data_IF_899845838196
#
_entry.id   IF_899845838196
#
_cell.length_a   1.000
_cell.length_b   1.000
_cell.length_c   1.000
_cell.angle_alpha   90.00
_cell.angle_beta   90.00
_cell.angle_gamma   90.00
#
_symmetry.space_group_name_H-M   'P 1'
#
loop_
_entity.id
_entity.type
_entity.pdbx_description
1 polymer ?
#
# COMPACT_ATOMS: atom_id res chain seq x y z
N UNK A 1 36.10 70.79 -31.44
CA UNK A 1 35.92 69.27 -32.51
C UNK A 1 35.86 68.17 -31.57
N UNK A 2 35.17 66.71 -31.31
CA UNK A 2 35.46 65.99 -30.88
C UNK A 2 35.85 65.14 -32.04
N UNK A 3 37.06 64.20 -32.50
CA UNK A 3 37.84 63.61 -33.27
C UNK A 3 36.94 62.52 -32.95
N UNK A 4 35.58 61.76 -33.97
CA UNK A 4 35.07 60.70 -34.17
C UNK A 4 35.77 59.47 -35.14
N UNK A 5 36.35 58.97 -34.62
CA UNK A 5 37.13 57.86 -34.89
C UNK A 5 36.03 56.53 -35.21
N UNK A 6 36.07 56.40 -36.60
CA UNK A 6 35.47 55.55 -37.34
C UNK A 6 36.43 54.31 -38.01
N UNK A 7 35.54 53.26 -37.50
CA UNK A 7 36.21 51.65 -38.52
C UNK A 7 35.59 51.44 -39.64
N UNK A 8 36.19 51.16 -40.37
CA UNK A 8 35.83 51.03 -41.87
C UNK A 8 36.15 49.61 -42.49
N UNK A 9 35.42 48.70 -42.30
CA UNK A 9 35.46 47.36 -43.06
C UNK A 9 35.21 47.19 -44.35
N UNK A 10 35.77 46.95 -45.15
CA UNK A 10 35.80 46.47 -47.01
C UNK A 10 35.67 45.49 -47.16
N UNK A 11 34.46 44.50 -47.42
CA UNK A 11 34.32 43.49 -48.41
C UNK A 11 34.26 43.58 -49.53
N UNK A 12 34.48 42.55 -51.09
CA UNK A 12 34.22 42.35 -51.95
C UNK A 12 33.33 42.91 -52.47
N UNK A 13 31.91 43.17 -51.39
CA UNK A 13 30.32 43.79 -51.85
C UNK A 13 30.11 44.76 -51.16
N UNK A 14 31.57 45.65 -50.63
CA UNK A 14 31.13 46.57 -50.31
C UNK A 14 31.59 47.33 -49.34
N UNK A 15 31.81 48.54 -49.00
CA UNK A 15 32.40 49.15 -47.34
C UNK A 15 31.41 49.98 -46.54
N UNK A 16 31.30 49.01 -44.99
CA UNK A 16 30.40 49.81 -44.37
C UNK A 16 31.12 50.44 -43.51
N UNK A 17 31.40 51.73 -42.47
CA UNK A 17 31.96 52.77 -41.75
C UNK A 17 31.05 52.56 -40.63
N UNK A 18 31.46 52.34 -39.21
CA UNK A 18 30.70 52.65 -37.76
C UNK A 18 31.60 53.46 -37.01
N UNK A 19 31.13 54.15 -36.14
CA UNK A 19 31.60 55.06 -35.15
C UNK A 19 31.83 54.19 -34.35
N UNK A 20 33.21 54.73 -33.55
CA UNK A 20 33.65 53.44 -32.41
C UNK A 20 32.90 53.77 -31.84
N UNK A 21 31.92 54.66 -31.25
CA UNK A 21 30.71 54.64 -30.19
C UNK A 21 29.53 53.79 -30.83
N UNK A 22 29.09 53.67 -31.80
CA UNK A 22 28.05 52.77 -32.67
C UNK A 22 28.74 51.05 -32.34
N UNK A 23 29.64 51.05 -32.25
CA UNK A 23 30.36 49.90 -32.28
C UNK A 23 30.16 49.08 -30.98
N UNK A 24 30.90 50.37 -29.67
CA UNK A 24 30.87 50.24 -28.36
C UNK A 24 29.42 49.70 -27.76
N UNK A 25 28.61 50.52 -28.40
CA UNK A 25 27.22 50.24 -27.92
C UNK A 25 25.95 48.75 -28.28
N UNK A 26 26.52 48.93 -29.55
CA UNK A 26 26.06 47.52 -30.08
C UNK A 26 26.61 46.09 -29.23
N UNK A 27 28.24 46.45 -28.85
CA UNK A 27 28.83 45.47 -27.98
C UNK A 27 28.48 45.07 -26.66
N UNK A 28 28.25 46.76 -25.96
CA UNK A 28 26.94 46.57 -24.88
C UNK A 28 26.41 45.56 -24.11
N UNK A 29 25.60 46.09 -25.68
CA UNK A 29 23.79 45.82 -25.90
C UNK A 29 24.07 43.98 -25.88
N UNK A 30 24.85 43.48 -26.64
CA UNK A 30 25.15 42.04 -27.01
C UNK A 30 26.42 41.21 -25.53
N UNK A 31 26.74 41.98 -24.49
CA UNK A 31 26.95 41.84 -23.81
C UNK A 31 26.01 41.78 -22.46
N UNK A 32 25.32 42.27 -22.79
CA UNK A 32 24.25 42.29 -21.55
C UNK A 32 23.14 41.41 -22.09
N UNK A 33 22.47 40.86 -23.13
CA UNK A 33 21.69 40.31 -23.77
C UNK A 33 22.55 38.16 -23.40
N UNK A 34 23.78 38.27 -23.44
CA UNK A 34 24.31 37.38 -23.24
C UNK A 34 24.60 36.97 -22.00
N UNK A 35 24.66 37.95 -20.98
CA UNK A 35 24.16 37.67 -19.64
C UNK A 35 23.26 37.81 -18.63
N UNK A 36 22.33 38.31 -19.46
CA UNK A 36 20.63 37.90 -19.32
C UNK A 36 20.34 36.38 -19.18
N UNK A 37 21.02 35.88 -20.40
CA UNK A 37 21.20 34.24 -20.91
C UNK A 37 21.39 33.63 -20.04
N UNK A 38 22.55 33.68 -19.21
CA UNK A 38 23.62 33.52 -18.42
C UNK A 38 22.67 33.08 -16.89
N UNK A 39 22.49 34.22 -16.67
CA UNK A 39 21.60 34.28 -15.72
C UNK A 39 19.95 33.65 -15.62
N UNK A 40 19.37 33.01 -16.60
CA UNK A 40 18.13 32.88 -17.09
C UNK A 40 18.81 31.00 -17.07
N UNK A 41 19.35 30.46 -17.85
CA UNK A 41 20.30 29.32 -17.75
C UNK A 41 20.86 28.88 -16.20
N UNK A 42 21.05 29.92 -15.38
CA UNK A 42 21.05 29.16 -14.10
C UNK A 42 20.23 29.47 -13.15
N UNK A 43 19.64 30.12 -13.45
CA UNK A 43 17.88 29.65 -12.69
C UNK A 43 16.98 29.02 -12.94
N UNK A 44 16.34 28.44 -14.54
CA UNK A 44 16.41 27.17 -14.64
C UNK A 44 17.06 26.09 -14.13
N UNK A 45 18.29 25.98 -14.16
CA UNK A 45 19.28 24.76 -13.55
C UNK A 45 18.95 24.50 -12.41
N UNK A 46 19.03 25.91 -11.41
CA UNK A 46 18.69 25.77 -10.27
C UNK A 46 17.45 25.39 -9.68
N UNK A 47 16.41 26.09 -10.60
CA UNK A 47 14.66 25.38 -10.45
C UNK A 47 14.61 23.96 -10.81
N UNK A 48 15.69 23.34 -11.63
CA UNK A 48 15.22 22.00 -11.78
C UNK A 48 15.94 21.19 -11.04
N UNK A 49 17.54 21.58 -10.51
CA UNK A 49 18.03 21.06 -9.62
C UNK A 49 17.19 20.69 -7.90
N UNK A 50 16.60 21.73 -7.73
CA UNK A 50 15.63 21.98 -6.67
C UNK A 50 14.26 20.54 -7.27
N UNK A 51 13.72 20.44 -7.57
CA UNK A 51 12.78 19.64 -8.05
C UNK A 51 13.39 18.49 -8.29
N UNK A 52 14.44 18.17 -8.58
CA UNK A 52 15.04 16.94 -8.27
C UNK A 52 15.28 16.17 -7.07
N UNK A 53 16.00 17.52 -6.24
CA UNK A 53 16.20 17.31 -4.76
C UNK A 53 14.82 16.94 -4.20
N UNK A 54 14.00 17.08 -4.30
CA UNK A 54 12.60 17.25 -3.80
C UNK A 54 12.24 15.86 -3.74
N UNK A 55 11.81 15.60 -5.26
CA UNK A 55 11.71 14.28 -5.59
C UNK A 55 12.61 13.06 -5.27
N UNK A 56 13.90 13.24 -4.56
CA UNK A 56 15.01 12.80 -4.37
C UNK A 56 14.33 12.23 -2.95
N UNK A 57 14.12 13.41 -1.85
CA UNK A 57 13.75 13.55 -0.45
C UNK A 57 12.56 12.63 -0.34
N UNK A 58 11.67 12.35 -1.27
CA UNK A 58 10.36 11.84 -1.28
C UNK A 58 11.03 10.13 -1.70
N UNK A 59 11.58 10.20 -2.46
CA UNK A 59 12.19 8.67 -2.52
C UNK A 59 12.55 8.20 -1.45
N UNK A 60 13.36 8.79 -0.72
CA UNK A 60 14.18 8.49 0.28
C UNK A 60 13.02 8.89 1.41
N UNK A 61 12.43 9.16 1.67
CA UNK A 61 11.33 8.83 2.84
C UNK A 61 10.10 7.79 2.63
N UNK A 62 9.86 7.39 1.61
CA UNK A 62 9.38 6.26 0.66
C UNK A 62 10.62 5.02 1.17
N UNK A 63 11.15 5.08 0.93
CA UNK A 63 12.40 3.84 0.68
C UNK A 63 12.28 3.61 2.73
N UNK A 64 12.26 4.79 3.24
CA UNK A 64 12.89 4.54 4.69
C UNK A 64 11.31 4.26 5.27
N UNK A 65 9.74 4.30 4.97
CA UNK A 65 9.02 4.11 4.98
C UNK A 65 8.70 2.46 4.86
N UNK A 66 9.26 1.82 3.90
CA UNK A 66 9.74 0.97 2.50
C UNK A 66 10.35 -0.34 4.07
N UNK A 67 11.37 0.13 4.35
CA UNK A 67 12.21 -0.47 5.34
C UNK A 67 11.33 -0.51 6.78
N UNK A 68 10.93 0.39 7.37
CA UNK A 68 9.99 0.52 8.84
C UNK A 68 8.76 -0.35 8.66
N UNK A 69 8.45 -0.71 7.48
CA UNK A 69 7.27 -1.91 7.59
C UNK A 69 7.40 -3.03 6.99
N UNK A 70 8.91 -3.40 6.47
CA UNK A 70 9.77 -4.51 6.62
C UNK A 70 9.78 -5.00 8.07
N UNK A 71 10.30 -4.13 8.45
CA UNK A 71 10.71 -4.45 10.12
C UNK A 71 9.53 -4.49 11.34
N UNK A 72 8.66 -3.85 10.74
CA UNK A 72 7.22 -4.43 11.70
C UNK A 72 6.42 -5.71 10.84
N UNK A 73 6.90 -5.67 9.93
CA UNK A 73 6.14 -7.11 9.15
C UNK A 73 7.16 -8.48 9.80
N UNK A 74 8.83 -8.24 9.97
CA UNK A 74 9.52 -9.20 10.71
C UNK A 74 9.36 -9.16 12.06
N UNK A 75 9.04 -8.60 12.63
CA UNK A 75 8.34 -8.74 14.10
C UNK A 75 6.75 -9.28 14.28
N UNK A 76 6.01 -8.64 13.39
CA UNK A 76 4.72 -9.59 13.45
C UNK A 76 4.67 -11.13 13.03
N UNK A 77 5.66 -11.31 12.18
CA UNK A 77 5.89 -12.99 11.71
C UNK A 77 6.76 -13.32 12.82
N UNK A 78 8.04 -12.94 13.58
CA UNK A 78 8.33 -13.08 14.71
C UNK A 78 7.03 -13.67 16.05
N UNK A 79 6.52 -12.68 16.13
CA UNK A 79 5.03 -12.77 16.71
C UNK A 79 4.62 -13.71 16.45
N UNK A 80 3.69 -14.03 15.34
CA UNK A 80 3.03 -14.74 15.02
C UNK A 80 3.84 -16.69 14.49
N UNK A 81 4.89 -16.26 14.54
CA UNK A 81 6.08 -17.79 14.36
C UNK A 81 5.80 -18.32 16.31
N UNK A 82 5.93 -17.23 17.14
CA UNK A 82 5.85 -17.70 18.10
C UNK A 82 4.39 -18.05 19.26
N UNK A 83 3.50 -17.97 18.10
CA UNK A 83 1.77 -18.22 18.48
C UNK A 83 1.82 -19.51 17.77
N UNK A 84 2.12 -19.49 16.97
CA UNK A 84 2.02 -20.78 16.25
C UNK A 84 2.93 -21.72 17.03
N UNK A 85 3.71 -21.89 17.41
CA UNK A 85 4.52 -22.23 17.87
C UNK A 85 3.70 -22.82 19.37
N UNK A 86 3.25 -22.09 20.28
CA UNK A 86 2.54 -22.15 21.21
C UNK A 86 0.80 -22.93 21.03
N UNK A 87 0.69 -22.65 19.80
CA UNK A 87 -1.06 -23.30 19.43
C UNK A 87 -0.61 -24.88 18.62
N UNK A 88 0.64 -25.09 18.31
CA UNK A 88 0.98 -26.24 17.90
C UNK A 88 1.07 -27.66 19.03
N UNK A 89 2.16 -26.82 19.90
CA UNK A 89 2.07 -27.76 21.35
C UNK A 89 0.80 -28.23 21.78
N UNK A 90 0.00 -26.93 22.26
CA UNK A 90 -1.68 -26.91 22.22
C UNK A 90 -2.28 -28.19 21.47
N UNK A 91 -2.11 -28.17 20.41
CA UNK A 91 -2.78 -28.72 19.01
C UNK A 91 -2.31 -30.27 19.68
N UNK A 92 -0.51 -30.32 19.81
CA UNK A 92 -0.32 -32.05 19.81
C UNK A 92 -0.56 -32.26 21.03
N UNK A 93 -0.83 -31.45 22.07
CA UNK A 93 -1.53 -32.23 23.31
C UNK A 93 -2.80 -32.29 22.84
N UNK A 94 -4.02 -32.01 22.18
CA UNK A 94 -5.30 -31.81 21.92
C UNK A 94 -5.08 -33.23 21.13
N UNK A 95 -4.87 -33.35 20.25
CA UNK A 95 -3.89 -34.93 19.18
C UNK A 95 -3.67 -35.81 20.49
N UNK A 96 -3.38 -35.81 21.21
CA UNK A 96 -2.75 -36.88 21.79
C UNK A 96 -3.95 -37.40 23.01
N UNK A 97 -4.29 -36.51 23.24
CA UNK A 97 -6.28 -36.51 24.10
C UNK A 97 -7.00 -36.35 23.35
N UNK A 98 -7.31 -36.67 21.68
CA UNK A 98 -8.79 -36.98 21.21
C UNK A 98 -8.13 -37.87 20.53
N UNK A 99 -6.96 -39.08 20.50
CA UNK A 99 -6.99 -40.13 19.53
C UNK A 99 -7.98 -39.72 18.12
N UNK A 100 -7.43 -38.49 17.20
CA UNK A 100 -8.00 -38.64 16.09
C UNK A 100 -6.73 -39.13 15.18
N UNK A 101 -7.01 -40.45 14.40
CA UNK A 101 -6.25 -40.74 13.83
C UNK A 101 -6.77 -41.03 12.47
N UNK A 102 -6.05 -40.09 11.82
CA UNK A 102 -6.60 -39.74 10.33
C UNK A 102 -5.26 -40.20 9.34
N UNK A 103 -5.47 -39.54 8.18
CA UNK A 103 -3.94 -40.75 7.19
C UNK A 103 -3.28 -39.81 7.10
N UNK A 104 -2.44 -39.20 8.18
CA UNK A 104 -1.29 -38.63 9.01
C UNK A 104 -0.45 -39.93 9.63
N UNK A 105 -1.29 -41.01 9.76
CA UNK A 105 -0.25 -41.87 10.59
C UNK A 105 1.13 -42.62 10.46
N UNK A 106 1.49 -42.09 9.22
CA UNK A 106 2.57 -42.40 8.89
C UNK A 106 3.67 -41.73 8.55
N UNK A 107 3.43 -40.02 9.17
CA UNK A 107 3.63 -38.86 9.22
C UNK A 107 4.97 -38.42 10.28
N UNK A 108 6.44 -38.22 10.45
CA UNK A 108 6.74 -37.38 11.93
C UNK A 108 6.36 -36.37 11.93
N UNK A 109 6.40 -36.05 13.51
CA UNK A 109 5.53 -35.14 14.06
C UNK A 109 5.44 -33.63 13.67
N UNK A 110 7.42 -33.73 13.21
CA UNK A 110 8.02 -32.59 12.99
C UNK A 110 7.18 -31.83 11.59
N UNK A 111 6.95 -32.95 10.50
CA UNK A 111 6.84 -33.12 9.40
C UNK A 111 5.28 -32.37 9.47
N UNK A 112 4.18 -33.17 10.24
CA UNK A 112 2.84 -32.59 10.68
C UNK A 112 2.52 -31.14 11.07
N UNK A 113 3.68 -30.58 11.84
CA UNK A 113 3.39 -29.51 12.66
C UNK A 113 4.63 -28.65 11.71
N UNK A 114 5.21 -28.92 10.59
CA UNK A 114 5.34 -28.09 9.19
C UNK A 114 4.23 -27.75 8.56
N UNK A 115 3.46 -28.70 7.91
CA UNK A 115 2.62 -28.69 7.23
C UNK A 115 1.09 -27.55 7.80
N UNK A 116 1.13 -27.85 9.22
CA UNK A 116 0.08 -27.19 10.03
C UNK A 116 0.37 -25.70 9.78
N UNK A 117 1.85 -25.49 10.11
CA UNK A 117 2.63 -24.33 10.28
C UNK A 117 1.94 -23.43 9.07
N UNK A 118 2.65 -24.36 7.36
CA UNK A 118 2.38 -23.51 6.38
C UNK A 118 0.76 -23.38 6.01
N UNK A 119 -0.17 -24.21 6.54
CA UNK A 119 -1.26 -24.06 6.09
C UNK A 119 -1.86 -22.65 7.18
N UNK A 120 -1.60 -22.89 8.28
CA UNK A 120 -2.38 -21.43 9.12
C UNK A 120 -1.10 -20.35 8.36
N UNK A 121 0.29 -20.22 8.77
CA UNK A 121 0.36 -19.15 7.84
C UNK A 121 -0.13 -18.24 6.40
N UNK A 122 -0.56 -19.28 5.27
CA UNK A 122 -1.04 -19.04 4.40
C UNK A 122 -2.62 -18.52 4.62
N UNK A 123 -3.49 -19.06 5.34
CA UNK A 123 -5.03 -18.65 5.90
C UNK A 123 -4.49 -17.21 6.25
N UNK A 124 -3.64 -17.05 6.91
CA UNK A 124 -3.24 -15.94 7.70
C UNK A 124 -3.03 -14.72 6.64
N UNK A 125 -2.27 -15.06 6.14
CA UNK A 125 -1.40 -14.12 4.90
C UNK A 125 -2.47 -13.84 3.83
N UNK A 126 -3.82 -14.76 3.37
CA UNK A 126 -4.81 -14.56 3.08
C UNK A 126 -5.97 -13.65 3.36
N UNK A 127 -5.83 -13.77 4.62
CA UNK A 127 -7.08 -12.96 5.42
C UNK A 127 -6.26 -11.37 5.49
N UNK A 128 -5.21 -11.41 5.34
CA UNK A 128 -4.50 -9.69 5.61
C UNK A 128 -4.47 -9.37 4.24
N UNK A 129 -4.39 -10.30 3.21
CA UNK A 129 -4.49 -9.66 1.85
C UNK A 129 -5.87 -9.76 0.91
N UNK A 130 -6.33 -10.45 1.17
CA UNK A 130 -8.04 -9.95 0.83
C UNK A 130 -9.25 -9.56 1.97
N UNK A 131 -10.34 -8.28 1.59
CA UNK A 131 -10.49 -7.97 2.15
C UNK A 131 -11.76 -9.29 3.57
N UNK A 132 -11.56 -9.38 4.54
CA UNK A 132 -12.03 -10.00 5.36
C UNK A 132 -12.29 -9.21 6.85
N UNK A 133 -13.28 -9.65 7.61
CA UNK A 133 -13.85 -8.90 8.78
C UNK A 133 -14.80 -7.72 8.45
N UNK A 134 -14.48 -7.29 9.97
CA UNK A 134 -15.98 -6.14 9.75
C UNK A 134 -15.12 -4.52 10.06
N UNK A 135 -15.25 -3.84 9.07
CA UNK A 135 -14.55 -2.72 8.91
C UNK A 135 -14.91 -1.55 9.65
N UNK A 136 -15.72 -1.92 10.65
CA UNK A 136 -16.43 -0.75 11.60
C UNK A 136 -17.10 -1.43 12.70
N UNK A 137 -17.25 -1.10 13.91
CA UNK A 137 -18.06 -1.64 14.89
C UNK A 137 -19.63 -0.83 14.59
N UNK A 138 -20.60 -1.87 14.56
CA UNK A 138 -21.94 -1.07 14.11
C UNK A 138 -22.91 -1.97 14.55
N UNK A 139 -24.14 -1.25 14.65
CA UNK A 139 -25.14 -1.47 15.85
C UNK A 139 -26.43 -2.25 14.56
N UNK A 140 -25.87 -3.06 13.36
CA UNK A 140 -27.09 -3.64 12.83
C UNK A 140 -26.83 -3.06 11.14
N UNK A 141 -27.35 -3.91 10.32
CA UNK A 141 -27.29 -3.65 8.84
C UNK A 141 -28.88 -2.19 8.64
N UNK A 142 -28.71 -1.44 8.22
CA UNK A 142 -29.59 -0.55 7.03
C UNK A 142 -29.77 -1.09 6.28
N UNK A 143 -29.44 -1.64 5.04
CA UNK A 143 -29.41 -2.04 4.14
C UNK A 143 -28.24 -2.80 3.28
N UNK A 144 -29.05 -4.08 2.99
CA UNK A 144 -28.08 -5.11 2.47
C UNK A 144 -27.86 -5.00 1.19
N UNK A 145 -26.78 -5.75 -0.06
CA UNK A 145 -26.08 -5.97 -0.77
C UNK A 145 -27.23 -6.48 -1.92
N UNK A 146 -27.45 -5.72 -2.90
CA UNK A 146 -28.33 -6.08 -3.89
C UNK A 146 -29.76 -5.15 -4.52
N UNK A 147 -30.54 -5.96 -5.41
CA UNK A 147 -31.61 -4.86 -5.76
C UNK A 147 -32.59 -4.56 -4.54
N UNK A 148 -32.93 -3.13 -4.46
CA UNK A 148 -33.59 -2.81 -3.15
C UNK A 148 -34.35 -1.20 -3.90
N UNK A 149 -35.32 -0.87 -3.19
CA UNK A 149 -36.21 0.15 -3.39
C UNK A 149 -35.34 1.37 -3.21
N UNK A 150 -35.27 2.14 -4.13
CA UNK A 150 -34.10 4.15 -3.72
C UNK A 150 -34.57 4.63 -2.48
N UNK A 151 -33.50 4.84 -1.67
CA UNK A 151 -34.37 5.24 -0.31
C UNK A 151 -34.84 7.02 -0.79
N UNK A 152 -34.38 7.82 -1.88
CA UNK A 152 -34.56 8.63 -1.82
C UNK A 152 -35.86 8.60 -3.16
N UNK A 153 -35.72 8.37 -4.09
CA UNK A 153 -36.74 8.07 -4.57
C UNK A 153 -37.64 6.86 -4.86
N UNK A 154 -38.75 6.74 -4.05
CA UNK A 154 -39.37 5.65 -3.72
C UNK A 154 -39.90 4.81 -4.62
N UNK A 155 -40.17 5.63 -6.19
CA UNK A 155 -40.45 4.92 -7.03
C UNK A 155 -39.88 3.79 -7.72
N UNK A 156 -38.62 4.28 -7.77
CA UNK A 156 -37.24 3.28 -8.66
C UNK A 156 -36.38 2.39 -7.87
N UNK A 157 -36.52 1.02 -8.40
CA UNK A 157 -35.67 -0.13 -7.93
C UNK A 157 -33.72 0.28 -8.19
N UNK A 158 -33.03 0.53 -7.41
CA UNK A 158 -31.77 0.45 -7.47
C UNK A 158 -30.75 -0.53 -7.31
N UNK A 159 -29.84 -1.25 -7.95
CA UNK A 159 -28.87 -2.21 -7.12
C UNK A 159 -27.67 -1.64 -6.00
N UNK A 160 -27.91 -1.44 -5.12
CA UNK A 160 -26.99 -1.57 -3.99
C UNK A 160 -25.81 -2.48 -3.73
N UNK A 161 -24.73 -1.80 -4.68
CA UNK A 161 -23.09 -2.17 -4.49
C UNK A 161 -22.51 -2.23 -3.17
N UNK A 162 -23.22 -2.82 -2.28
CA UNK A 162 -22.70 -2.50 -0.54
C UNK A 162 -23.26 -3.20 0.23
N UNK A 163 -23.21 -2.61 1.50
CA UNK A 163 -23.83 -2.81 2.28
C UNK A 163 -23.85 -1.63 3.44
N UNK A 164 -24.90 -1.27 3.61
CA UNK A 164 -25.14 0.32 4.61
C UNK A 164 -25.03 -0.55 6.21
N UNK A 165 -23.88 0.13 6.97
CA UNK A 165 -23.95 -0.16 8.37
C UNK A 165 -24.22 0.40 9.21
N UNK A 166 -25.37 0.84 10.37
CA UNK A 166 -25.46 1.82 11.59
C UNK A 166 -24.10 2.03 11.79
N UNK A 167 -24.06 3.36 12.20
CA UNK A 167 -22.73 3.78 13.04
C UNK A 167 -22.82 4.97 13.35
N UNK A 168 -22.41 5.66 14.48
CA UNK A 168 -22.59 7.04 14.76
C UNK A 168 -21.32 8.06 14.04
N UNK A 169 -22.06 8.70 13.74
CA UNK A 169 -20.75 9.81 12.93
C UNK A 169 -19.50 10.13 13.68
N UNK A 170 -18.18 9.87 13.42
CA UNK A 170 -17.00 9.59 14.32
C UNK A 170 -16.69 8.19 15.10
N UNK A 171 -17.61 7.67 14.46
CA UNK A 171 -16.74 5.63 14.66
C UNK A 171 -15.63 5.40 13.73
N UNK A 172 -14.41 5.32 14.46
CA UNK A 172 -13.42 4.57 13.66
C UNK A 172 -13.83 3.82 12.32
N UNK A 173 -13.23 3.69 11.15
CA UNK A 173 -13.54 3.06 10.09
C UNK A 173 -12.06 2.23 10.38
N UNK A 174 -11.87 0.90 9.65
CA UNK A 174 -10.63 0.38 9.36
C UNK A 174 -10.60 -0.06 7.66
N UNK A 175 -9.24 -0.15 7.70
CA UNK A 175 -9.08 -1.40 6.48
C UNK A 175 -9.17 -2.50 6.38
N UNK A 176 -10.04 -3.20 5.55
CA UNK A 176 -10.57 -4.77 5.78
C UNK A 176 -9.29 -5.48 5.02
N UNK A 177 -8.24 -4.94 4.41
CA UNK A 177 -6.98 -5.74 4.22
C UNK A 177 -5.70 -4.53 4.13
N UNK A 178 -4.87 -5.30 3.98
CA UNK A 178 -3.84 -4.81 3.67
C UNK A 178 -4.05 -4.01 2.11
N UNK A 179 -3.41 -2.91 1.92
CA UNK A 179 -3.47 -2.50 0.63
C UNK A 179 -3.12 -0.68 0.51
N UNK A 180 -3.40 0.06 -0.85
CA UNK A 180 -2.73 0.79 -1.27
C UNK A 180 -4.33 1.92 -1.10
N UNK A 181 -3.65 3.08 -0.83
CA UNK A 181 -5.42 4.00 -1.10
C UNK A 181 -4.80 4.36 -2.56
N UNK A 182 -6.27 3.83 -3.33
CA UNK A 182 -6.33 3.75 -4.70
C UNK A 182 -6.92 5.53 -4.99
N UNK A 183 -8.31 5.97 -4.00
CA UNK A 183 -8.67 6.87 -4.32
C UNK A 183 -9.03 7.86 -3.00
N UNK A 184 -9.47 9.07 -3.03
CA UNK A 184 -9.78 9.65 -1.70
C UNK A 184 -10.62 10.94 -2.17
N UNK A 185 -12.29 11.14 -2.00
CA UNK A 185 -12.56 11.85 -2.57
C UNK A 185 -13.48 12.59 -1.60
N UNK A 186 -12.82 13.97 -0.94
CA UNK A 186 -13.87 15.00 -0.47
C UNK A 186 -14.89 15.60 -1.12
N UNK A 187 -16.67 14.89 -0.95
CA UNK A 187 -17.39 15.74 -1.69
C UNK A 187 -18.64 15.90 -0.88
N UNK A 188 -18.64 16.30 0.36
CA UNK A 188 -19.92 16.11 1.16
C UNK A 188 -21.45 16.18 0.93
N UNK A 189 -21.80 16.42 -0.65
CA UNK A 189 -23.06 16.83 -1.18
C UNK A 189 -23.56 15.83 -1.95
N UNK A 190 -22.71 15.05 -2.69
CA UNK A 190 -23.22 14.07 -3.88
C UNK A 190 -22.66 12.97 -3.67
N UNK A 191 -23.57 12.04 -4.23
CA UNK A 191 -23.55 10.59 -4.23
C UNK A 191 -23.11 9.58 -2.70
N UNK A 192 -21.71 9.40 -3.06
CA UNK A 192 -21.25 8.28 -1.98
C UNK A 192 -20.60 9.21 -1.19
N UNK A 193 -20.73 10.65 -0.81
CA UNK A 193 -20.34 11.63 0.01
C UNK A 193 -18.75 11.80 -0.09
N UNK A 194 -17.59 11.98 1.17
CA UNK A 194 -16.57 11.78 1.41
C UNK A 194 -16.32 9.90 1.09
N UNK A 195 -15.46 9.86 0.53
CA UNK A 195 -15.02 8.33 0.29
C UNK A 195 -13.48 7.90 0.38
N UNK A 196 -13.25 6.91 0.27
CA UNK A 196 -12.24 5.79 0.16
C UNK A 196 -11.94 5.00 -0.27
N UNK A 197 -11.47 4.31 -1.61
CA UNK A 197 -10.95 3.30 -2.44
C UNK A 197 -9.66 2.65 -1.72
N UNK A 198 -9.62 1.79 -1.07
CA UNK A 198 -8.53 0.72 -1.06
C UNK A 198 -8.40 -0.08 -2.66
N UNK A 199 -7.20 -0.32 -2.85
CA UNK A 199 -7.16 -1.50 -3.77
C UNK A 199 -5.84 -2.27 -2.59
N UNK A 200 -6.51 -3.95 -3.23
CA UNK A 200 -5.75 -4.92 -2.61
C UNK A 200 -5.33 -5.55 -3.23
N UNK A 201 -4.50 -6.84 -2.78
CA UNK A 201 -3.87 -7.79 -3.59
C UNK A 201 -5.02 -8.54 -4.63
N UNK A 202 -4.50 -9.21 -5.80
CA UNK A 202 -5.05 -10.03 -6.16
C UNK A 202 -6.29 -9.73 -7.04
N UNK A 203 -6.47 -8.35 -7.23
CA UNK A 203 -7.78 -7.58 -7.99
C UNK A 203 -8.91 -7.32 -6.88
N UNK A 204 -8.56 -7.56 -5.53
CA UNK A 204 -9.67 -6.74 -5.03
C UNK A 204 -9.33 -5.71 -4.43
N UNK A 205 -10.73 -4.56 -4.26
CA UNK A 205 -10.96 -3.55 -3.83
C UNK A 205 -11.98 -3.21 -2.53
N UNK A 206 -11.58 -2.08 -1.61
CA UNK A 206 -12.84 -2.31 -0.65
C UNK A 206 -13.14 -0.64 -0.64
N UNK A 207 -14.35 -0.18 -0.43
CA UNK A 207 -14.70 1.24 -1.04
C UNK A 207 -15.37 1.63 0.58
N UNK A 208 -15.46 3.02 0.89
CA UNK A 208 -15.90 3.05 2.35
C UNK A 208 -16.50 4.35 2.03
N UNK A 209 -17.81 4.74 2.28
CA UNK A 209 -18.32 5.99 1.67
C UNK A 209 -19.09 6.70 3.15
N UNK A 210 -20.00 7.79 2.58
CA UNK A 210 -20.35 8.64 3.60
C UNK A 210 -19.63 9.01 4.72
N UNK A 211 -18.24 9.38 4.64
CA UNK A 211 -17.31 9.35 5.69
C UNK A 211 -17.69 10.72 6.18
N UNK A 212 -17.43 11.05 7.85
CA UNK A 212 -17.28 12.15 7.91
C UNK A 212 -15.88 13.10 8.21
N UNK A 213 -14.51 12.23 7.89
CA UNK A 213 -13.25 12.62 8.03
C UNK A 213 -12.59 11.30 7.39
N UNK A 214 -11.62 11.93 6.33
CA UNK A 214 -10.62 10.58 6.31
C UNK A 214 -8.97 11.04 6.76
N UNK A 215 -8.51 10.05 7.06
CA UNK A 215 -7.31 10.15 8.14
C UNK A 215 -5.65 9.58 6.79
N UNK A 216 -6.44 9.24 5.77
CA UNK A 216 -5.36 8.67 4.60
C UNK A 216 -5.02 9.21 4.11
N UNK A 217 -3.97 9.22 2.91
CA UNK A 217 -3.48 10.44 1.24
C UNK A 217 -3.74 9.13 0.39
N UNK A 218 -4.13 9.86 -0.67
CA UNK A 218 -3.87 8.70 -2.14
C UNK A 218 -2.90 8.31 -2.28
N UNK A 219 -2.43 6.68 -2.56
CA UNK A 219 -1.20 6.40 -2.77
C UNK A 219 -0.56 5.61 -1.57
N UNK A 220 -1.21 6.06 0.09
CA UNK A 220 -0.04 5.96 1.25
C UNK A 220 -0.66 3.78 1.27
N UNK A 221 0.29 3.40 1.69
CA UNK A 221 -0.01 2.32 2.23
C UNK A 221 -0.67 2.23 3.20
N UNK A 222 -1.43 1.01 3.85
CA UNK A 222 -2.33 1.15 4.98
C UNK A 222 -2.31 -0.36 5.26
N UNK A 223 -2.12 -0.79 6.54
CA UNK A 223 -2.13 -2.18 7.09
C UNK A 223 -3.57 -2.62 7.79
N UNK A 224 -4.12 -3.63 7.22
CA UNK A 224 -5.38 -4.30 7.42
C UNK A 224 -5.50 -4.38 9.33
N UNK A 225 -6.92 -3.95 9.13
CA UNK A 225 -7.04 -3.19 10.71
C UNK A 225 -6.46 -1.25 11.32
N UNK A 226 -6.28 -1.18 10.51
CA UNK A 226 -5.90 0.39 10.88
C UNK A 226 -6.88 0.92 10.44
N UNK A 227 -6.70 2.55 11.22
CA UNK A 227 -8.13 2.92 11.41
C UNK A 227 -7.26 4.20 9.60
N UNK A 228 -8.64 4.35 8.68
CA UNK A 228 -8.69 5.45 8.09
C UNK A 228 -9.39 6.08 7.69
N UNK A 229 -10.75 6.23 8.49
CA UNK A 229 -11.67 7.24 8.62
C UNK A 229 -12.58 7.29 9.94
N UNK A 230 -13.30 8.41 9.85
CA UNK A 230 -14.24 8.25 10.86
C UNK A 230 -15.85 8.04 9.84
N UNK A 231 -16.87 7.27 10.51
CA UNK A 231 -18.11 7.03 9.75
C UNK A 231 -18.74 8.50 9.47
N UNK A 232 -19.64 8.50 8.91
CA UNK A 232 -20.60 10.47 8.52
C UNK A 232 -21.97 9.52 8.37
N UNK A 233 -22.33 11.24 7.82
CA UNK A 233 -23.43 11.43 6.82
C UNK A 233 -23.55 11.87 5.34
N UNK A 234 -22.45 12.01 4.86
CA UNK A 234 -22.34 12.66 4.06
C UNK A 234 -23.05 12.50 2.49
N UNK A 235 -22.92 12.95 1.14
CA UNK A 235 -23.64 12.48 0.24
C UNK A 235 -24.90 12.16 0.39
N UNK A 236 -25.40 11.37 -0.30
CA UNK A 236 -26.99 10.95 -0.21
C UNK A 236 -26.88 9.79 0.54
N UNK A 237 -27.81 10.18 2.29
CA UNK A 237 -27.60 9.04 3.16
C UNK A 237 -29.22 9.83 3.99
N UNK A 238 -29.70 9.16 4.19
CA UNK A 238 -30.63 8.92 5.20
C UNK A 238 -30.00 9.11 6.86
N UNK A 239 -28.98 8.81 7.02
CA UNK A 239 -29.16 8.83 8.82
C UNK A 239 -27.34 8.23 8.65
N UNK A 240 -27.08 8.65 9.77
CA UNK A 240 -25.42 8.20 9.79
C UNK A 240 -25.24 6.62 9.79
N UNK A 241 -24.65 5.82 9.35
CA UNK A 241 -24.31 4.47 8.67
C UNK A 241 -22.44 4.36 7.54
N UNK A 242 -22.38 3.63 7.74
CA UNK A 242 -21.18 3.68 7.20
C UNK A 242 -21.41 2.77 5.59
N UNK A 243 -21.28 3.38 4.46
CA UNK A 243 -21.82 2.35 3.47
C UNK A 243 -20.01 1.62 2.96
N UNK A 244 -20.06 0.75 2.77
CA UNK A 244 -18.75 -0.54 2.78
C UNK A 244 -19.82 -1.46 1.31
N UNK A 245 -18.28 -1.63 0.48
CA UNK A 245 -18.25 -2.33 -0.59
C UNK A 245 -17.09 -3.29 -0.77
N UNK A 246 -16.84 -4.45 -1.41
CA UNK A 246 -16.10 -5.07 -1.81
C UNK A 246 -16.65 -5.54 -3.15
N UNK A 247 -14.75 -5.53 -3.49
CA UNK A 247 -15.14 -5.09 -5.23
C UNK A 247 -13.81 -6.50 -5.47
N UNK A 248 -14.12 -7.61 -6.95
CA UNK A 248 -13.57 -7.93 -7.38
C UNK A 248 -12.90 -7.87 -8.94
N UNK A 249 -12.14 -7.28 -9.31
CA UNK A 249 -11.68 -7.16 -10.89
C UNK A 249 -12.63 -5.94 -11.07
N UNK A 250 -13.29 -5.03 -10.36
CA UNK A 250 -14.19 -4.15 -10.52
C UNK A 250 -15.85 -4.06 -10.60
N UNK A 251 -16.05 -5.74 -10.03
CA UNK A 251 -17.09 -5.69 -10.15
C UNK A 251 -17.73 -5.98 -8.32
N UNK A 252 -18.60 -4.95 -7.80
CA UNK A 252 -19.31 -5.36 -6.54
C UNK A 252 -19.41 -7.04 -6.29
N UNK A 253 -18.83 -7.38 -5.11
CA UNK A 253 -19.74 -8.70 -4.39
C UNK A 253 -20.49 -8.63 -3.08
N UNK A 254 -21.23 -9.64 -2.36
CA UNK A 254 -21.67 -9.08 -1.48
C UNK A 254 -20.51 -9.21 0.00
N UNK A 255 -20.59 -7.52 0.50
CA UNK A 255 -19.58 -7.18 1.37
C UNK A 255 -20.11 -8.64 2.82
N UNK A 256 -21.17 -9.19 3.14
CA UNK A 256 -21.43 -10.06 3.90
C UNK A 256 -20.61 -11.19 4.53
N UNK A 257 -20.35 -11.73 3.31
CA UNK A 257 -19.33 -13.69 3.14
C UNK A 257 -18.25 -13.02 3.72
N UNK A 258 -17.69 -11.74 3.47
CA UNK A 258 -16.44 -10.83 3.56
C UNK A 258 -16.33 -11.06 4.89
N UNK A 259 -17.31 -9.72 5.27
CA UNK A 259 -17.39 -9.40 6.93
C UNK A 259 -17.30 -10.80 7.86
N UNK A 260 -18.10 -11.80 7.61
CA UNK A 260 -17.46 -13.02 8.52
C UNK A 260 -16.79 -13.87 8.06
N UNK A 261 -15.56 -13.78 7.49
CA UNK A 261 -14.71 -14.22 6.95
C UNK A 261 -13.98 -14.32 8.30
N UNK A 262 -13.07 -14.98 8.39
CA UNK A 262 -12.09 -15.61 9.25
C UNK A 262 -11.52 -16.72 9.49
N UNK A 263 -10.72 -16.92 10.05
CA UNK A 263 -9.73 -17.85 10.67
C UNK A 263 -10.90 -19.34 10.98
N UNK A 264 -11.53 -18.89 11.82
CA UNK A 264 -12.46 -20.05 12.11
C UNK A 264 -13.48 -20.93 11.29
N UNK A 265 -13.95 -19.87 9.98
CA UNK A 265 -14.79 -20.26 9.08
C UNK A 265 -14.33 -20.23 7.72
N UNK A 266 -12.72 -20.33 7.35
CA UNK A 266 -11.96 -19.67 6.46
C UNK A 266 -12.36 -20.46 5.38
N UNK A 267 -12.84 -21.99 4.97
CA UNK A 267 -13.45 -22.44 3.88
C UNK A 267 -14.97 -22.20 3.46
N UNK A 268 -15.16 -21.31 4.35
CA UNK A 268 -16.86 -21.18 4.09
C UNK A 268 -17.40 -20.08 3.01
N UNK A 269 -15.68 -19.12 2.99
CA UNK A 269 -16.03 -17.99 1.80
C UNK A 269 -16.16 -18.44 0.51
N UNK A 270 -14.92 -19.86 0.18
CA UNK A 270 -14.91 -20.27 -1.67
C UNK A 270 -16.31 -20.58 -2.00
N UNK A 271 -17.43 -21.53 -0.85
CA UNK A 271 -18.61 -22.07 -1.13
C UNK A 271 -19.31 -21.06 -1.45
N UNK A 272 -19.62 -19.81 -1.02
CA UNK A 272 -20.43 -18.51 -0.69
C UNK A 272 -20.20 -17.74 -2.28
N UNK A 273 -18.34 -17.11 -2.52
CA UNK A 273 -18.51 -16.39 -3.27
C UNK A 273 -17.60 -17.14 -4.59
N UNK A 274 -18.30 -17.33 -5.46
CA UNK A 274 -18.15 -17.99 -6.67
C UNK A 274 -18.19 -17.53 -7.80
N UNK A 275 -18.00 -16.29 -7.56
CA UNK A 275 -17.50 -14.91 -8.61
C UNK A 275 -15.79 -14.52 -8.29
N UNK A 276 -15.09 -15.01 -7.97
CA UNK A 276 -14.02 -15.13 -7.57
C UNK A 276 -13.04 -16.35 -7.96
N UNK A 277 -12.28 -16.30 -8.66
CA UNK A 277 -11.29 -16.84 -9.11
C UNK A 277 -10.24 -17.34 -7.51
N UNK A 278 -10.83 -18.69 -6.96
CA UNK A 278 -9.92 -18.76 -5.52
C UNK A 278 -8.33 -19.59 -5.92
N UNK A 279 -9.12 -20.30 -6.82
CA UNK A 279 -7.70 -21.17 -7.73
C UNK A 279 -6.00 -20.58 -7.69
N UNK A 280 -6.76 -19.19 -8.78
CA UNK A 280 -5.37 -18.28 -9.06
C UNK A 280 -5.40 -17.12 -7.61
N UNK A 281 -6.15 -16.62 -6.95
CA UNK A 281 -5.63 -15.91 -5.26
C UNK A 281 -4.89 -17.29 -4.78
N UNK A 282 -4.88 -18.53 -4.20
CA UNK A 282 -4.83 -19.81 -3.78
C UNK A 282 -2.98 -19.71 -4.35
N UNK A 283 -2.92 -19.75 -5.65
CA UNK A 283 -1.54 -19.80 -6.43
C UNK A 283 -0.51 -18.58 -5.87
N UNK A 284 -1.23 -17.35 -6.08
CA UNK A 284 -0.54 -16.23 -5.51
C UNK A 284 0.11 -16.05 -4.22
N UNK A 285 -1.16 -16.72 -3.29
CA UNK A 285 -0.75 -16.91 -2.03
C UNK A 285 0.33 -17.34 -1.25
N UNK A 286 0.47 -18.78 -1.89
CA UNK A 286 1.76 -19.65 -2.24
C UNK A 286 3.07 -19.13 -2.55
N UNK A 287 2.89 -18.24 -3.79
CA UNK A 287 3.63 -17.70 -4.41
C UNK A 287 4.45 -16.79 -3.48
N UNK A 288 3.38 -15.84 -3.08
CA UNK A 288 3.95 -14.67 -1.82
C UNK A 288 5.02 -15.71 -0.72
N UNK A 289 3.92 -16.61 0.21
CA UNK A 289 4.69 -17.28 1.22
C UNK A 289 5.62 -17.84 0.51
N UNK A 290 6.10 -18.54 -0.42
CA UNK A 290 7.20 -19.02 -0.65
C UNK A 290 8.64 -18.01 -0.73
N UNK A 291 8.48 -16.81 -1.36
CA UNK A 291 8.87 -15.52 -1.71
C UNK A 291 9.46 -15.13 -0.30
N UNK A 292 8.49 -14.84 0.91
CA UNK A 292 8.67 -14.54 2.31
C UNK A 292 9.60 -15.51 2.66
N UNK A 293 9.27 -16.42 2.58
CA UNK A 293 10.53 -17.57 3.42
C UNK A 293 11.59 -17.36 2.67
N UNK A 294 12.18 -17.52 1.03
CA UNK A 294 13.20 -16.92 0.85
C UNK A 294 13.96 -15.94 1.39
N UNK A 295 13.38 -15.06 1.64
CA UNK A 295 13.97 -13.57 1.96
C UNK A 295 14.20 -13.45 3.34
N UNK A 296 13.37 -14.34 4.00
CA UNK A 296 13.75 -14.49 5.42
C UNK A 296 14.97 -15.20 5.87
N UNK A 297 14.95 -16.52 5.29
CA UNK A 297 16.67 -17.10 5.35
C UNK A 297 17.32 -16.68 4.54
N UNK A 298 17.38 -15.79 3.98
CA UNK A 298 18.55 -14.93 3.23
C UNK A 298 19.38 -13.74 4.49
N UNK A 299 18.48 -13.55 4.82
CA UNK A 299 18.64 -12.61 5.97
C UNK A 299 19.32 -13.03 7.13
N UNK A 300 19.39 -14.25 7.28
CA UNK A 300 19.90 -14.86 8.87
C UNK A 300 21.69 -14.70 7.92
N UNK A 301 22.44 -13.90 9.15
CA UNK A 301 23.55 -13.65 9.39
C UNK A 301 23.92 -15.37 9.75
N UNK A 302 24.86 -16.01 8.82
CA UNK A 302 25.54 -16.90 9.10
C UNK A 302 26.56 -16.80 10.35
N UNK A 303 25.93 -17.24 11.63
CA UNK A 303 26.57 -17.17 12.79
C UNK A 303 28.14 -18.39 12.34
N UNK A 304 29.24 -17.27 12.08
CA UNK A 304 30.40 -18.07 11.81
C UNK A 304 30.92 -19.11 13.56
N UNK A 305 30.26 -20.33 13.63
CA UNK A 305 30.65 -20.55 14.68
C UNK A 305 32.26 -20.15 15.11
N UNK A 306 32.65 -19.79 16.33
CA UNK A 306 34.28 -19.26 16.46
C UNK A 306 35.49 -19.98 16.29
N UNK A 307 35.92 -19.85 15.14
CA UNK A 307 37.52 -20.63 14.87
C UNK A 307 38.01 -20.93 16.09
N UNK A 308 38.22 -22.42 16.29
CA UNK A 308 38.69 -22.90 17.66
C UNK A 308 40.35 -22.22 17.49
N UNK A 309 40.67 -21.55 18.47
CA UNK A 309 42.01 -20.97 18.67
C UNK A 309 42.76 -21.86 18.63
N UNK A 310 43.79 -22.08 17.61
CA UNK A 310 44.86 -23.37 17.86
C UNK A 310 45.81 -23.07 19.03
N UNK A 311 45.31 -23.47 20.21
CA UNK A 311 46.81 -23.82 21.06
C UNK A 311 47.74 -24.67 20.63
N UNK A 312 48.86 -24.05 19.79
CA UNK A 312 49.92 -24.22 19.89
C UNK A 312 50.71 -23.90 20.34
N UNK A 313 51.78 -24.57 21.40
CA UNK A 313 53.28 -24.47 21.45
C UNK A 313 54.03 -23.12 21.84
N UNK A 314 54.77 -23.08 23.27
CA UNK A 314 55.87 -23.11 23.07
C UNK A 314 56.72 -24.37 24.16
N UNK A 315 57.63 -24.66 23.47
CA UNK A 315 58.11 -25.57 24.07
C UNK A 315 59.44 -24.76 24.17
N UNK A 316 60.04 -24.03 25.21
CA UNK A 316 61.63 -23.96 25.07
C UNK A 316 62.35 -24.19 26.34
N UNK A 317 62.98 -25.27 25.57
CA UNK A 317 64.38 -25.80 26.53
C UNK A 317 64.70 -24.48 27.43
N UNK A 318 65.60 -24.98 28.25
CA UNK A 318 66.71 -24.58 28.85
C UNK A 318 66.51 -24.10 30.38
#
# INVERSE_FOLDING_TARGET
MRDKTTITITTLNGSKSFTVGEFAKSFAVYALIGLLAVIIIGALSIYFLLGEMENFNRLKEQHKSLLMTSESFKEAIEENNATISELSEKIADIESIAGLTGDFENADMASKLDLARISLSERMLTLRSVPSGTPIEYRGTTSDFGWRTHPLRRAQREFHTGIDLRARVGTPVYAAADGVVKLTRQNPTVGYGNLITLSHAFGFESLYAHLDRILVQQGAFVKKGQIIAHSGNTGYSNGPHLHYEVRYLNKPLDPTAFMEWDLKNYEAIFGKEKRVQWDSVAKGIAWQWTLLEQLSSQREPKLQAPSKLNANSTSTDK
#
